data_IF_877290453206
#
_entry.id   IF_877290453206
#
_cell.length_a   1.000
_cell.length_b   1.000
_cell.length_c   1.000
_cell.angle_alpha   90.00
_cell.angle_beta   90.00
_cell.angle_gamma   90.00
#
_symmetry.space_group_name_H-M   'P 1'
#
loop_
_entity.id
_entity.type
_entity.pdbx_description
1 polymer ?
#
# COMPACT_ATOMS: atom_id res chain seq x y z
N UNK A 1 12.70 18.32 10.38
CA UNK A 1 12.73 19.96 9.68
C UNK A 1 12.43 19.32 8.39
N UNK A 2 13.07 19.09 7.28
CA UNK A 2 12.74 19.53 6.54
C UNK A 2 11.98 18.22 5.13
N UNK A 3 10.90 17.59 6.26
CA UNK A 3 10.22 16.63 5.77
C UNK A 3 8.86 16.60 5.75
N UNK A 4 8.06 17.07 6.96
CA UNK A 4 7.40 16.92 7.30
C UNK A 4 6.18 18.00 7.53
N UNK A 5 7.42 19.26 7.27
CA UNK A 5 7.09 20.89 7.53
C UNK A 5 6.07 21.19 8.73
N UNK A 6 6.06 19.92 10.02
CA UNK A 6 5.41 20.01 11.15
C UNK A 6 6.53 19.90 11.99
N UNK A 7 6.64 20.20 13.44
CA UNK A 7 8.06 19.97 14.80
C UNK A 7 6.91 19.09 15.72
N UNK A 8 7.19 17.36 15.89
CA UNK A 8 5.88 16.79 16.41
C UNK A 8 7.20 16.22 16.84
N UNK A 9 6.12 15.94 18.47
CA UNK A 9 7.71 14.52 19.45
C UNK A 9 6.03 13.73 20.28
N UNK A 10 6.66 12.11 19.82
CA UNK A 10 5.71 11.29 20.14
C UNK A 10 5.87 10.17 20.50
N UNK A 11 5.45 9.26 21.02
CA UNK A 11 5.84 8.04 21.58
C UNK A 11 6.10 6.99 19.73
N UNK A 12 6.89 6.01 19.92
CA UNK A 12 7.65 5.38 18.92
C UNK A 12 6.73 4.16 18.93
N UNK A 13 5.09 3.84 18.27
CA UNK A 13 4.47 2.98 18.18
C UNK A 13 5.39 1.77 17.70
N UNK A 14 5.96 1.65 16.81
CA UNK A 14 6.23 0.59 15.66
C UNK A 14 6.97 1.03 14.43
N UNK A 15 7.06 0.06 13.65
CA UNK A 15 7.68 0.50 12.51
C UNK A 15 7.25 -1.05 11.39
N UNK A 16 6.67 -0.18 10.16
CA UNK A 16 6.57 -1.44 9.14
C UNK A 16 7.61 -1.79 8.40
N UNK A 17 7.30 -3.24 7.59
CA UNK A 17 8.18 -3.45 6.62
C UNK A 17 8.72 -2.93 5.96
N UNK A 18 8.38 -1.86 5.17
CA UNK A 18 9.21 -1.17 3.97
C UNK A 18 10.06 -0.29 5.17
N UNK A 19 9.81 0.00 6.31
CA UNK A 19 10.58 0.79 7.30
C UNK A 19 9.98 2.50 7.38
N UNK A 20 8.81 2.41 7.37
CA UNK A 20 8.24 3.38 7.77
C UNK A 20 8.35 3.17 9.17
N UNK A 21 8.47 4.69 10.18
CA UNK A 21 7.57 4.77 11.77
C UNK A 21 6.52 5.36 12.30
N UNK A 22 5.80 5.00 12.68
CA UNK A 22 3.98 5.44 13.27
C UNK A 22 4.72 5.73 14.63
N UNK A 23 4.24 7.25 14.89
CA UNK A 23 4.11 7.95 16.37
C UNK A 23 3.00 8.06 16.85
N UNK A 24 2.50 8.35 18.23
CA UNK A 24 1.54 8.75 18.47
C UNK A 24 1.83 9.64 19.76
N UNK A 25 1.09 11.10 19.99
CA UNK A 25 0.58 11.98 21.29
C UNK A 25 -0.98 11.85 21.42
N UNK A 26 -1.58 11.66 22.26
CA UNK A 26 -2.86 11.87 23.09
C UNK A 26 -2.83 13.10 23.57
N UNK A 27 -1.79 13.49 24.25
CA UNK A 27 -1.75 14.95 25.26
C UNK A 27 -2.01 15.94 24.59
N UNK A 28 -0.81 16.47 24.42
CA UNK A 28 -0.49 17.42 23.48
C UNK A 28 -0.89 17.56 21.88
N UNK A 29 -1.63 16.89 21.59
CA UNK A 29 -2.24 16.97 20.14
C UNK A 29 -3.35 17.58 19.93
N UNK A 30 -3.60 17.59 18.88
CA UNK A 30 -5.07 17.96 18.38
C UNK A 30 -5.90 16.74 18.34
N UNK A 31 -7.17 16.55 18.00
CA UNK A 31 -7.57 15.67 17.59
C UNK A 31 -7.62 15.46 16.27
N UNK A 32 -7.33 13.90 16.15
CA UNK A 32 -6.51 13.63 14.52
C UNK A 32 -5.47 14.18 14.12
N UNK A 33 -4.47 14.80 14.38
CA UNK A 33 -2.81 15.12 14.38
C UNK A 33 -2.34 14.11 15.40
N UNK A 34 -3.07 13.48 16.18
CA UNK A 34 -2.30 13.05 17.67
C UNK A 34 -1.30 11.36 17.12
N UNK A 35 -1.99 10.93 15.73
CA UNK A 35 -0.91 9.89 14.71
C UNK A 35 -0.70 10.31 13.63
N UNK A 36 1.16 9.78 13.45
CA UNK A 36 1.30 10.27 11.95
C UNK A 36 2.90 8.91 11.53
N UNK A 37 3.09 9.15 10.45
CA UNK A 37 4.16 8.53 9.58
C UNK A 37 5.35 9.31 9.49
N UNK A 38 6.35 8.69 9.61
CA UNK A 38 7.87 9.51 9.63
C UNK A 38 7.98 8.14 8.22
N UNK A 39 8.09 8.18 6.84
CA UNK A 39 8.10 7.67 5.66
C UNK A 39 9.89 7.53 5.95
N UNK A 40 10.39 6.31 5.51
CA UNK A 40 11.57 5.72 5.16
C UNK A 40 12.01 7.12 3.69
N UNK A 41 11.71 6.94 2.90
CA UNK A 41 11.71 7.60 1.65
C UNK A 41 11.50 8.77 1.44
N UNK A 42 12.41 9.55 0.94
CA UNK A 42 12.34 10.88 0.88
C UNK A 42 11.49 11.23 -0.29
N UNK A 43 10.64 10.49 -1.00
CA UNK A 43 9.68 11.23 -1.87
C UNK A 43 8.60 10.55 -1.01
N UNK A 44 7.52 11.18 -0.36
CA UNK A 44 6.32 11.24 0.13
C UNK A 44 5.53 10.49 -0.49
N UNK A 45 5.04 9.25 -0.31
CA UNK A 45 3.27 8.67 -1.14
C UNK A 45 2.64 7.80 0.50
N UNK A 46 1.41 8.24 0.18
CA UNK A 46 0.65 7.80 1.21
C UNK A 46 0.60 6.37 1.09
N UNK A 47 0.68 5.80 -0.26
CA UNK A 47 0.83 4.53 -0.82
C UNK A 47 1.33 3.42 -0.15
N UNK A 48 2.49 4.26 0.27
CA UNK A 48 3.45 3.50 1.28
C UNK A 48 3.46 3.07 2.54
N UNK A 49 1.92 3.10 2.67
CA UNK A 49 1.50 2.41 4.14
C UNK A 49 0.92 1.05 4.00
N UNK A 50 1.47 0.34 5.12
CA UNK A 50 0.53 -1.30 4.59
C UNK A 50 -0.52 -0.98 5.51
N UNK A 51 -1.40 -1.74 5.01
CA UNK A 51 -2.91 -1.66 5.32
C UNK A 51 -3.14 -1.99 6.69
N UNK A 52 -2.72 -2.75 7.33
CA UNK A 52 -2.71 -2.61 8.68
C UNK A 52 -2.59 -1.23 9.71
N UNK A 53 -1.40 -0.61 9.26
CA UNK A 53 -0.84 0.61 9.92
C UNK A 53 -1.68 1.61 9.08
N UNK A 54 -2.23 1.85 7.89
CA UNK A 54 -3.57 2.19 7.27
C UNK A 54 -4.90 2.31 8.31
N UNK A 55 -5.32 1.34 8.31
CA UNK A 55 -6.33 1.34 9.65
C UNK A 55 -5.84 1.89 10.56
N UNK A 56 -5.01 1.72 11.64
CA UNK A 56 -4.66 2.43 12.47
C UNK A 56 -4.58 3.69 12.56
N UNK A 57 -3.73 4.03 11.26
CA UNK A 57 -3.16 5.86 11.49
C UNK A 57 -4.83 6.62 11.16
N UNK A 58 -5.55 5.97 10.76
CA UNK A 58 -7.01 6.61 10.19
C UNK A 58 -7.66 6.70 10.92
N UNK A 59 -7.44 6.02 12.46
CA UNK A 59 -8.40 6.06 13.57
C UNK A 59 -9.36 5.19 13.18
N UNK A 60 -9.21 4.06 12.41
CA UNK A 60 -10.13 2.87 12.52
C UNK A 60 -10.25 1.64 13.23
N UNK A 61 -8.64 1.44 13.85
CA UNK A 61 -9.06 0.97 14.91
C UNK A 61 -7.93 1.43 15.98
N UNK A 62 -7.76 0.91 17.61
CA UNK A 62 -7.21 2.05 18.40
C UNK A 62 -6.00 1.28 18.74
N UNK A 63 -6.10 -0.09 18.46
CA UNK A 63 -4.45 -0.89 18.72
C UNK A 63 -3.60 -0.83 17.13
N UNK A 64 -3.02 -1.02 17.60
CA UNK A 64 -1.55 -1.23 15.88
C UNK A 64 -1.63 -2.30 15.51
N UNK A 65 -0.66 -2.73 14.59
CA UNK A 65 -1.22 -4.20 13.72
C UNK A 65 -0.05 -4.57 14.73
N UNK A 66 0.93 -4.19 15.55
CA UNK A 66 1.93 -5.06 16.07
C UNK A 66 0.89 -5.22 17.82
N UNK A 67 0.25 -5.14 17.95
CA UNK A 67 -0.74 -5.06 19.09
C UNK A 67 -1.97 -6.00 18.99
N UNK A 68 -2.85 -5.54 17.98
CA UNK A 68 -3.63 -6.37 18.03
C UNK A 68 -3.79 -7.64 17.28
N UNK A 69 -4.47 -8.90 17.80
CA UNK A 69 -4.30 -10.13 17.37
C UNK A 69 -4.63 -10.18 16.25
N UNK A 70 -6.31 -9.82 16.32
CA UNK A 70 -6.71 -9.14 14.38
C UNK A 70 -6.02 -9.09 13.30
N UNK A 71 -5.60 -7.90 13.34
CA UNK A 71 -4.10 -7.89 12.21
C UNK A 71 -3.12 -8.44 12.57
N UNK A 72 -2.63 -9.23 13.64
CA UNK A 72 -1.31 -10.31 13.08
C UNK A 72 -2.08 -11.36 12.62
N UNK A 73 -2.69 -11.65 11.61
CA UNK A 73 -3.26 -12.29 10.66
C UNK A 73 -1.73 -13.00 9.99
N UNK A 74 -1.67 -14.45 10.32
CA UNK A 74 -0.56 -15.07 9.49
C UNK A 74 -0.60 -14.62 8.07
N UNK A 75 -0.01 -14.53 6.80
CA UNK A 75 0.21 -14.41 5.51
C UNK A 75 -0.99 -15.49 5.26
N UNK A 76 -2.18 -15.19 4.33
CA UNK A 76 -3.01 -15.89 3.65
C UNK A 76 -2.55 -16.54 2.68
N UNK A 77 -3.04 -17.85 1.95
CA UNK A 77 -1.92 -18.47 1.08
C UNK A 77 -1.87 -17.65 -0.35
N UNK A 78 -3.18 -16.66 -0.53
CA UNK A 78 -3.09 -16.48 -1.63
C UNK A 78 -3.43 -14.65 -1.51
N UNK A 79 -2.34 -14.45 -0.27
CA UNK A 79 -2.00 -13.07 0.24
C UNK A 79 -0.62 -12.79 -0.52
N UNK A 80 -0.47 -11.54 -1.10
CA UNK A 80 0.94 -10.94 -1.20
C UNK A 80 2.04 -11.10 0.25
N UNK A 81 3.05 -11.81 0.31
CA UNK A 81 3.66 -11.65 1.33
C UNK A 81 4.30 -10.37 1.94
N UNK A 82 4.59 -9.06 0.74
CA UNK A 82 4.74 -7.61 1.12
C UNK A 82 4.08 -6.66 0.36
N UNK A 83 3.71 -5.64 0.61
CA UNK A 83 2.77 -4.91 0.86
C UNK A 83 3.36 -4.29 -0.85
N UNK A 84 2.42 -4.06 -2.02
CA UNK A 84 3.04 -2.80 -2.95
C UNK A 84 2.15 -1.88 -2.73
N UNK A 85 3.05 -1.09 -3.40
CA UNK A 85 2.35 0.86 -3.45
C UNK A 85 1.81 0.76 -4.84
N UNK A 86 1.14 2.01 -4.93
CA UNK A 86 0.65 2.90 -5.85
C UNK A 86 2.06 2.74 -7.45
N UNK A 87 1.47 2.38 -8.50
CA UNK A 87 2.87 2.40 -9.81
C UNK A 87 2.39 3.08 -10.74
N UNK A 88 1.42 3.96 -10.35
CA UNK A 88 0.78 4.89 -11.32
C UNK A 88 2.42 5.78 -12.07
N UNK A 89 2.22 6.13 -13.14
CA UNK A 89 2.76 6.80 -13.62
C UNK A 89 4.26 6.50 -13.56
N UNK A 90 4.56 5.16 -13.32
CA UNK A 90 5.43 4.45 -13.69
C UNK A 90 5.48 2.99 -14.93
N UNK A 91 6.81 2.43 -15.17
CA UNK A 91 6.54 1.55 -16.11
C UNK A 91 5.84 0.32 -15.35
N UNK A 92 5.63 -0.26 -14.03
CA UNK A 92 4.74 -0.88 -13.12
C UNK A 92 3.28 -1.06 -13.23
N UNK A 93 3.21 0.22 -13.81
CA UNK A 93 1.41 0.82 -13.53
C UNK A 93 0.67 -0.29 -14.56
N UNK A 94 -0.66 0.06 -13.62
CA UNK A 94 -1.69 -1.45 -14.05
C UNK A 94 -2.39 -0.90 -15.38
N UNK A 95 -1.85 -1.65 -16.56
CA UNK A 95 -2.36 -1.53 -17.76
C UNK A 95 -3.81 -2.40 -18.39
N UNK A 96 -5.26 -2.08 -18.17
CA UNK A 96 -6.30 -2.59 -18.83
C UNK A 96 -5.65 -3.37 -19.84
N UNK A 97 -6.47 -4.59 -19.94
CA UNK A 97 -6.81 -5.49 -21.10
C UNK A 97 -8.10 -6.28 -21.13
N UNK A 98 -8.28 -6.50 -22.58
CA UNK A 98 -10.11 -7.26 -22.61
C UNK A 98 -9.38 -8.98 -21.67
N UNK A 99 -9.98 -9.36 -21.05
CA UNK A 99 -10.01 -10.57 -20.53
C UNK A 99 -10.47 -11.99 -21.11
N UNK A 100 -11.10 -11.44 -22.02
CA UNK A 100 -12.26 -11.72 -22.79
C UNK A 100 -11.12 -12.68 -24.45
N UNK A 101 -11.32 -13.69 -24.51
CA UNK A 101 -10.96 -14.34 -26.21
C UNK A 101 -11.98 -13.46 -27.29
N UNK A 102 -11.59 -13.56 -28.31
CA UNK A 102 -12.28 -13.38 -29.64
C UNK A 102 -13.27 -14.17 -29.27
N UNK A 103 -15.02 -13.78 -29.59
CA UNK A 103 -16.24 -14.83 -29.61
C UNK A 103 -15.88 -15.08 -31.18
N UNK A 104 -15.47 -14.57 -32.27
CA UNK A 104 -15.48 -15.40 -33.48
C UNK A 104 -13.63 -15.26 -33.51
N UNK A 105 -14.36 -17.02 -34.49
CA UNK A 105 -12.35 -17.50 -35.11
C UNK A 105 -12.60 -16.77 -36.50
N UNK A 106 -11.18 -16.45 -36.72
CA UNK A 106 -11.39 -15.93 -38.21
C UNK A 106 -10.90 -17.50 -39.18
N UNK A 107 -11.31 -17.06 -40.32
CA UNK A 107 -10.59 -18.29 -41.04
C UNK A 107 -9.57 -17.62 -41.91
N UNK A 108 -8.54 -18.90 -40.99
CA UNK A 108 -7.09 -18.51 -41.45
C UNK A 108 -6.67 -19.56 -42.91
N UNK A 109 -6.15 -18.79 -44.25
CA UNK A 109 -6.35 -19.19 -45.55
C UNK A 109 -5.06 -19.68 -45.51
N UNK A 110 -4.84 -21.05 -46.66
CA UNK A 110 -3.54 -21.62 -47.32
C UNK A 110 -4.32 -21.41 -48.51
N UNK A 111 -2.99 -20.96 -49.12
CA UNK A 111 -2.66 -20.58 -50.17
C UNK A 111 -1.89 -22.05 -51.00
N UNK A 112 -2.64 -22.67 -52.01
CA UNK A 112 -2.56 -23.81 -52.89
C UNK A 112 -1.70 -23.05 -54.13
N UNK A 113 -0.97 -23.65 -54.71
CA UNK A 113 -0.56 -23.28 -55.94
C UNK A 113 -1.04 -23.57 -56.92
N UNK A 114 -1.52 -23.34 -58.24
CA UNK A 114 -2.48 -23.98 -59.37
C UNK A 114 -1.67 -24.86 -60.16
N UNK A 115 -1.39 -26.12 -60.17
CA UNK A 115 -0.86 -27.21 -60.96
C UNK A 115 -1.57 -27.09 -62.67
#
# INVERSE_FOLDING_TARGET
MHYQGDTKAGTLIGKDRYGNKYFENLEEELPLRTRWVDYKDAELDPSHIEPGWHAWISYMVDKPPTQDPILQTQVRPWELPDHRPNFTASRGAFKTYSTVKPKLTAWNTTAEPRT
#
